data_IF_646954895899
#
_entry.id   IF_646954895899
#
_cell.length_a   1.000
_cell.length_b   1.000
_cell.length_c   1.000
_cell.angle_alpha   90.00
_cell.angle_beta   90.00
_cell.angle_gamma   90.00
#
_symmetry.space_group_name_H-M   'P 1'
#
loop_
_entity.id
_entity.type
_entity.pdbx_description
1 polymer ?
#
# COMPACT_ATOMS: atom_id res chain seq x y z
N UNK A 1 -13.24 -49.02 13.59
CA UNK A 1 -11.88 -48.53 13.12
C UNK A 1 -10.78 -48.27 14.74
N UNK A 2 -9.56 -48.65 14.48
CA UNK A 2 -9.06 -48.63 15.91
C UNK A 2 -8.35 -46.82 16.19
N UNK A 3 -8.24 -46.47 17.30
CA UNK A 3 -7.91 -45.15 17.12
C UNK A 3 -6.51 -45.37 17.67
N UNK A 4 -5.76 -43.67 17.33
CA UNK A 4 -4.58 -43.60 17.21
C UNK A 4 -3.72 -43.27 18.24
N UNK A 5 -2.67 -44.70 18.68
CA UNK A 5 -1.87 -45.26 19.73
C UNK A 5 -1.10 -44.09 20.09
N UNK A 6 -0.66 -43.23 19.72
CA UNK A 6 0.05 -42.05 19.68
C UNK A 6 -0.10 -40.33 19.89
N UNK A 7 0.37 -39.55 20.36
CA UNK A 7 -0.60 -38.58 19.90
C UNK A 7 0.36 -38.03 19.11
N UNK A 8 0.06 -36.98 18.51
CA UNK A 8 1.25 -35.98 17.62
C UNK A 8 0.36 -34.82 17.32
N UNK A 9 1.63 -33.95 17.05
CA UNK A 9 0.99 -32.38 16.59
C UNK A 9 0.57 -32.43 15.87
N UNK A 10 -0.33 -31.57 15.29
CA UNK A 10 -0.91 -30.97 13.53
C UNK A 10 -0.01 -31.00 12.92
N UNK A 11 0.15 -31.37 11.98
CA UNK A 11 0.87 -30.86 10.76
C UNK A 11 0.09 -29.99 9.59
N UNK A 12 0.85 -28.27 10.35
CA UNK A 12 0.58 -27.71 9.71
C UNK A 12 -0.63 -26.21 10.27
N UNK A 13 -0.57 -24.93 9.91
CA UNK A 13 -1.46 -24.25 10.43
C UNK A 13 -2.90 -24.03 9.85
N UNK A 14 -4.08 -24.07 10.41
CA UNK A 14 -5.33 -23.90 10.19
C UNK A 14 -5.71 -22.68 9.08
N UNK A 15 -4.83 -21.54 10.45
CA UNK A 15 -5.28 -20.20 9.99
C UNK A 15 -4.66 -19.73 8.53
N UNK A 16 -3.52 -20.44 7.53
CA UNK A 16 -3.31 -20.27 6.30
C UNK A 16 -3.83 -21.00 5.63
N UNK A 17 -4.91 -21.77 5.61
CA UNK A 17 -6.48 -22.30 4.63
C UNK A 17 -7.10 -21.18 4.35
N UNK A 18 -7.30 -20.94 3.01
CA UNK A 18 -7.31 -22.30 1.85
C UNK A 18 -6.08 -21.44 1.16
N UNK A 19 -5.04 -22.76 1.16
CA UNK A 19 -3.39 -22.29 0.45
C UNK A 19 -4.21 -22.47 -1.11
N UNK A 20 -4.68 -21.33 -1.61
CA UNK A 20 -4.95 -21.09 -3.07
C UNK A 20 -3.62 -20.10 -3.84
N UNK A 21 -3.68 -19.83 -5.05
CA UNK A 21 -2.90 -18.47 -5.73
C UNK A 21 -3.77 -17.17 -4.97
N UNK A 22 -3.27 -16.06 -4.60
CA UNK A 22 -2.76 -14.98 -4.17
C UNK A 22 -4.01 -14.24 -5.38
N UNK A 23 -5.30 -13.45 -5.48
CA UNK A 23 -5.83 -13.18 -6.19
C UNK A 23 -5.50 -11.48 -6.59
N UNK A 24 -4.24 -10.77 -5.67
CA UNK A 24 -3.46 -9.43 -6.05
C UNK A 24 -2.19 -9.84 -6.16
N UNK A 25 -1.48 -9.23 -7.00
CA UNK A 25 -0.18 -9.82 -7.52
C UNK A 25 1.15 -9.10 -6.18
N UNK A 26 0.36 -7.63 -5.51
CA UNK A 26 1.09 -7.49 -4.51
C UNK A 26 0.16 -7.61 -3.04
N UNK A 27 0.67 -7.74 -2.05
CA UNK A 27 -0.12 -7.73 -0.67
C UNK A 27 -0.91 -6.93 -0.60
N UNK A 28 -2.24 -6.83 -0.39
CA UNK A 28 -3.20 -5.75 0.32
C UNK A 28 -3.19 -5.62 1.74
N UNK A 29 -2.81 -4.90 2.59
CA UNK A 29 -3.15 -4.22 3.79
C UNK A 29 -4.47 -4.50 4.26
N UNK A 30 -4.50 -5.42 4.94
CA UNK A 30 -6.02 -5.35 5.49
C UNK A 30 -6.76 -4.66 6.71
N UNK A 31 -5.67 -4.31 7.73
CA UNK A 31 -5.56 -3.69 9.01
C UNK A 31 -4.34 -2.73 9.20
N UNK A 32 -4.56 -1.31 9.17
CA UNK A 32 -3.14 -0.41 9.53
C UNK A 32 -3.65 -0.07 11.14
N UNK A 33 -2.39 0.55 11.63
CA UNK A 33 -2.36 0.76 12.88
C UNK A 33 -3.87 1.44 13.28
N UNK A 34 -4.13 1.30 14.35
CA UNK A 34 -4.83 2.73 14.78
C UNK A 34 -4.30 4.17 14.95
N UNK A 35 -5.28 5.11 14.37
CA UNK A 35 -4.98 6.15 14.42
C UNK A 35 -4.73 7.14 16.11
N UNK A 36 -3.65 8.08 16.10
CA UNK A 36 -3.53 8.97 17.58
C UNK A 36 -3.39 9.85 17.21
N UNK A 37 -5.04 10.78 17.35
CA UNK A 37 -4.53 12.00 16.95
C UNK A 37 -3.39 13.22 17.57
N UNK A 38 -2.95 12.52 18.63
CA UNK A 38 -1.88 13.46 19.08
C UNK A 38 -0.41 13.11 18.27
N UNK A 39 -0.20 12.81 17.39
CA UNK A 39 1.04 12.28 17.35
C UNK A 39 1.00 13.03 15.35
N UNK A 40 2.13 13.44 14.67
CA UNK A 40 2.08 14.12 14.11
C UNK A 40 1.65 13.48 12.68
N UNK A 41 0.86 14.18 11.49
CA UNK A 41 0.12 13.45 10.08
C UNK A 41 1.72 12.69 9.61
N UNK A 42 1.71 11.05 9.71
CA UNK A 42 2.67 10.48 8.73
C UNK A 42 1.92 9.17 8.28
N UNK A 43 2.99 8.64 7.63
CA UNK A 43 2.49 7.78 6.18
C UNK A 43 2.36 5.81 7.14
N UNK A 44 1.39 5.47 7.18
CA UNK A 44 1.77 3.76 7.80
C UNK A 44 2.42 2.90 7.12
N UNK A 45 2.25 3.08 5.95
CA UNK A 45 3.19 1.84 4.72
C UNK A 45 3.58 2.47 3.95
N UNK A 46 4.26 1.89 3.14
CA UNK A 46 5.42 1.76 1.78
C UNK A 46 5.43 0.83 0.70
N UNK A 47 5.47 1.04 -0.46
CA UNK A 47 6.04 -0.34 -1.64
C UNK A 47 7.14 -0.05 -1.62
N UNK A 48 7.92 -0.78 -1.46
CA UNK A 48 9.34 -1.65 -1.78
C UNK A 48 9.44 -3.00 -3.00
N UNK A 49 10.15 -3.06 -3.72
CA UNK A 49 10.24 -4.48 -4.28
C UNK A 49 12.08 -5.12 -4.34
N UNK A 50 11.59 -6.48 -3.84
CA UNK A 50 12.81 -7.06 -3.34
C UNK A 50 13.65 -7.55 -4.50
N UNK A 51 15.46 -6.24 -4.26
CA UNK A 51 16.39 -6.71 -5.00
C UNK A 51 17.05 -7.94 -4.81
N UNK A 52 16.94 -8.05 -3.68
CA UNK A 52 17.95 -9.22 -3.42
C UNK A 52 18.13 -9.49 -2.14
N UNK A 53 19.46 -10.65 -1.78
CA UNK A 53 19.50 -10.89 0.47
C UNK A 53 21.25 -10.34 0.21
N UNK A 54 21.39 -10.20 0.92
CA UNK A 54 23.33 -10.31 1.39
C UNK A 54 23.50 -10.70 3.31
N UNK A 55 23.91 -10.70 3.98
CA UNK A 55 24.51 -10.52 4.93
C UNK A 55 25.59 -9.14 5.60
N UNK A 56 24.76 -8.91 6.79
CA UNK A 56 25.60 -7.99 7.39
C UNK A 56 26.73 -8.36 8.42
N UNK A 57 27.35 -7.90 9.13
CA UNK A 57 28.15 -8.21 10.47
C UNK A 57 27.77 -6.37 11.14
N UNK A 58 27.14 -6.71 12.67
CA UNK A 58 26.68 -6.05 13.62
C UNK A 58 27.39 -6.36 14.89
N UNK A 59 26.98 -5.80 15.57
CA UNK A 59 27.80 -5.91 17.49
C UNK A 59 26.59 -5.63 17.58
N UNK A 60 26.27 -7.31 18.64
CA UNK A 60 25.26 -7.45 19.62
C UNK A 60 24.78 -6.26 20.51
N UNK A 61 24.02 -5.49 21.01
CA UNK A 61 23.76 -5.21 22.32
C UNK A 61 22.16 -5.70 22.93
N UNK A 62 22.64 -6.85 23.37
CA UNK A 62 21.82 -7.60 24.30
C UNK A 62 22.24 -7.61 25.86
N UNK A 63 21.99 -7.09 26.48
CA UNK A 63 22.63 -7.64 28.17
C UNK A 63 21.92 -9.13 28.18
N UNK A 64 22.80 -10.17 29.05
CA UNK A 64 22.00 -11.45 29.53
C UNK A 64 22.60 -12.24 28.58
N UNK A 65 22.51 -11.79 27.35
CA UNK A 65 23.10 -13.19 26.15
C UNK A 65 24.60 -13.32 25.91
N UNK A 66 24.78 -14.57 25.56
CA UNK A 66 26.23 -15.38 25.34
C UNK A 66 26.92 -14.43 24.37
N UNK A 67 26.03 -13.83 23.44
CA UNK A 67 26.53 -12.69 21.82
C UNK A 67 26.58 -11.53 22.27
N UNK A 68 26.47 -10.95 23.66
CA UNK A 68 26.30 -9.43 23.33
C UNK A 68 27.85 -9.23 23.47
N UNK A 69 27.92 -7.86 22.88
CA UNK A 69 29.08 -7.24 22.68
C UNK A 69 29.99 -8.05 21.59
N UNK A 70 29.17 -9.11 20.79
CA UNK A 70 30.51 -9.40 20.21
C UNK A 70 29.55 -9.39 18.38
N UNK A 71 30.39 -9.39 17.52
CA UNK A 71 30.10 -9.09 15.98
C UNK A 71 29.41 -10.99 15.74
N UNK A 72 28.45 -10.25 14.62
CA UNK A 72 27.21 -11.66 14.51
C UNK A 72 27.06 -11.24 12.83
N UNK A 73 26.46 -12.21 12.16
CA UNK A 73 26.70 -12.43 10.68
C UNK A 73 24.93 -12.97 10.42
N UNK A 74 23.90 -11.03 10.25
CA UNK A 74 22.96 -11.60 10.19
C UNK A 74 22.10 -11.21 8.67
N UNK A 75 21.62 -12.33 8.39
CA UNK A 75 21.05 -12.04 6.73
C UNK A 75 19.81 -11.33 6.84
N UNK A 76 20.32 -10.27 5.69
CA UNK A 76 19.22 -8.86 5.40
C UNK A 76 18.52 -9.33 3.87
N UNK A 77 17.43 -8.73 3.66
CA UNK A 77 16.63 -8.90 2.85
C UNK A 77 16.88 -7.33 1.96
N UNK A 78 17.45 -6.86 1.06
CA UNK A 78 17.41 -5.46 0.00
C UNK A 78 16.40 -5.02 -0.69
N UNK A 79 15.66 -3.77 -0.41
CA UNK A 79 14.26 -3.88 -0.81
C UNK A 79 14.84 -2.30 -1.72
N UNK A 80 14.63 -2.81 -2.82
CA UNK A 80 14.75 -1.30 -3.54
C UNK A 80 13.17 -0.55 -3.54
N UNK A 81 13.27 1.15 -2.50
CA UNK A 81 12.02 1.99 -1.78
C UNK A 81 12.09 2.81 -3.09
N UNK A 82 11.54 3.03 -4.31
CA UNK A 82 11.34 4.14 -5.36
C UNK A 82 10.52 5.12 -4.83
N UNK A 83 10.79 6.10 -4.52
CA UNK A 83 10.00 7.17 -4.27
C UNK A 83 8.14 7.29 -5.05
N UNK A 84 7.44 7.38 -4.00
CA UNK A 84 6.17 7.16 -3.87
C UNK A 84 5.45 8.28 -4.18
N UNK A 85 4.32 8.05 -5.41
CA UNK A 85 3.75 9.28 -5.77
C UNK A 85 2.30 9.62 -5.44
N UNK A 86 1.78 10.79 -4.94
CA UNK A 86 0.54 10.61 -4.06
C UNK A 86 0.14 11.24 -5.49
N UNK A 87 -1.25 10.53 -5.66
CA UNK A 87 -2.42 10.84 -6.61
C UNK A 87 -3.55 10.91 -6.71
N UNK A 88 -3.84 11.27 -5.16
CA UNK A 88 -5.50 11.38 -4.70
C UNK A 88 -5.48 10.92 -3.18
N UNK A 89 -7.04 11.45 -3.01
CA UNK A 89 -7.35 11.15 -1.53
C UNK A 89 -8.44 10.22 -1.50
N UNK A 90 -8.76 9.49 -0.22
CA UNK A 90 -9.82 8.50 -0.02
C UNK A 90 -10.30 8.25 1.29
N UNK A 91 -11.64 9.42 1.15
CA UNK A 91 -12.12 9.21 2.68
C UNK A 91 -12.64 8.08 2.54
N UNK A 92 -13.10 6.96 4.54
CA UNK A 92 -13.62 6.52 4.79
C UNK A 92 -14.97 6.78 5.58
N UNK A 93 -15.92 6.67 6.19
CA UNK A 93 -17.24 6.74 6.65
C UNK A 93 -17.39 5.53 7.20
N UNK A 94 -16.89 6.05 9.17
CA UNK A 94 -17.60 4.20 10.07
C UNK A 94 -19.24 4.01 10.12
N UNK A 95 -19.17 2.84 9.22
CA UNK A 95 -20.63 2.28 9.48
C UNK A 95 -20.87 0.99 10.12
N UNK A 96 -22.17 0.68 10.73
CA UNK A 96 -22.19 -0.68 11.39
C UNK A 96 -21.97 -1.67 10.55
N UNK A 97 -21.51 -1.97 9.51
CA UNK A 97 -21.36 -2.64 8.66
C UNK A 97 -19.76 -2.82 8.18
N UNK A 98 -19.23 -2.30 8.98
CA UNK A 98 -17.36 -1.85 8.71
C UNK A 98 -17.32 -0.06 7.74
N UNK A 99 -16.29 0.34 7.90
CA UNK A 99 -15.78 1.68 6.67
C UNK A 99 -16.01 1.51 5.56
N UNK A 100 -17.22 2.38 4.71
CA UNK A 100 -17.02 2.85 3.65
C UNK A 100 -16.77 3.92 3.05
N UNK A 101 -16.26 3.97 1.41
CA UNK A 101 -15.89 4.44 1.05
C UNK A 101 -16.91 6.03 0.62
N UNK A 102 -16.51 6.83 1.33
CA UNK A 102 -17.54 8.66 0.83
C UNK A 102 -17.34 8.75 -0.49
N UNK A 103 -15.42 9.05 -0.89
CA UNK A 103 -15.33 9.81 -2.22
C UNK A 103 -14.13 9.54 -1.90
N UNK A 104 -13.24 9.55 -3.40
CA UNK A 104 -12.35 10.01 -3.90
C UNK A 104 -11.70 11.37 -4.83
N UNK A 105 -10.80 11.64 -4.18
CA UNK A 105 -10.39 13.13 -4.72
C UNK A 105 -8.87 12.54 -5.40
N UNK A 106 -8.91 12.86 -7.18
CA UNK A 106 -7.33 12.72 -7.45
C UNK A 106 -6.99 13.87 -7.87
N UNK A 107 -5.66 13.64 -8.10
CA UNK A 107 -4.85 14.66 -8.64
C UNK A 107 -5.23 15.00 -9.84
N UNK A 108 -4.52 16.65 -10.13
CA UNK A 108 -4.80 17.23 -11.08
C UNK A 108 -3.95 16.03 -12.42
N UNK A 109 -2.75 16.28 -11.99
CA UNK A 109 -1.95 15.53 -12.93
C UNK A 109 -1.30 14.52 -12.52
N UNK A 110 -1.72 13.71 -13.32
CA UNK A 110 -1.84 11.57 -13.19
C UNK A 110 -0.16 11.38 -14.15
N UNK A 111 0.51 10.91 -13.89
CA UNK A 111 2.04 10.47 -14.44
C UNK A 111 1.13 9.23 -15.41
N UNK A 112 1.99 9.67 -16.21
CA UNK A 112 1.54 8.38 -17.59
C UNK A 112 1.80 6.70 -16.41
N UNK A 113 2.59 6.55 -15.71
CA UNK A 113 2.76 5.61 -15.56
C UNK A 113 1.19 4.74 -14.31
N UNK A 114 1.15 5.86 -13.91
CA UNK A 114 -0.09 5.84 -12.85
C UNK A 114 -1.94 5.27 -14.19
N UNK A 115 -1.83 6.34 -15.19
CA UNK A 115 -2.75 6.24 -15.99
C UNK A 115 -2.49 4.52 -16.83
N UNK A 116 -1.27 4.40 -16.99
CA UNK A 116 -1.21 2.29 -17.31
C UNK A 116 -2.10 1.28 -16.58
N UNK A 117 -2.11 1.90 -15.25
CA UNK A 117 -3.16 1.15 -13.97
C UNK A 117 -4.57 0.74 -14.68
N UNK A 118 -4.69 1.72 -15.29
CA UNK A 118 -6.74 1.82 -15.53
C UNK A 118 -6.73 1.18 -16.84
N UNK A 119 -5.25 0.30 -17.58
CA UNK A 119 -5.94 -0.30 -19.24
C UNK A 119 -5.14 -1.77 -18.77
N UNK A 120 -5.38 -2.80 -19.18
CA UNK A 120 -5.31 -3.69 -19.80
C UNK A 120 -4.05 -3.77 -21.00
N UNK A 121 -4.66 -3.54 -22.10
CA UNK A 121 -3.60 -3.30 -23.13
C UNK A 121 -3.15 -1.59 -23.42
N UNK A 122 -2.54 -1.25 -23.03
CA UNK A 122 -2.15 0.38 -22.82
C UNK A 122 -1.46 0.79 -24.66
N UNK A 123 -0.99 0.23 -25.01
CA UNK A 123 -0.59 0.66 -26.60
C UNK A 123 -2.21 0.89 -27.56
N UNK A 124 -2.88 -0.20 -27.30
CA UNK A 124 -4.05 -0.03 -28.52
C UNK A 124 -4.98 0.98 -27.69
N UNK A 125 -4.99 1.32 -26.59
CA UNK A 125 -5.73 2.41 -26.04
C UNK A 125 -5.61 4.01 -26.35
N UNK A 126 -6.70 4.34 -26.56
CA UNK A 126 -6.90 5.81 -27.03
C UNK A 126 -6.26 7.03 -25.54
N UNK A 127 -5.84 6.25 -24.79
CA UNK A 127 -5.42 7.06 -23.17
C UNK A 127 -5.93 7.80 -23.07
N UNK A 128 -7.50 7.47 -22.65
CA UNK A 128 -8.55 9.10 -22.64
C UNK A 128 -8.79 8.66 -20.83
N UNK A 129 -7.84 8.26 -19.77
CA UNK A 129 -8.23 7.93 -18.52
C UNK A 129 -7.81 9.21 -17.76
N UNK A 130 -8.53 9.84 -16.52
CA UNK A 130 -8.49 10.98 -15.81
C UNK A 130 -8.46 12.26 -17.21
N UNK A 131 -8.35 12.01 -18.55
CA UNK A 131 -8.57 13.65 -19.26
C UNK A 131 -9.54 14.74 -18.19
N UNK A 132 -10.72 13.89 -18.19
CA UNK A 132 -12.25 15.03 -17.90
C UNK A 132 -11.75 15.41 -16.36
N UNK A 133 -11.11 14.39 -15.96
CA UNK A 133 -11.18 14.88 -14.66
C UNK A 133 -9.86 16.03 -14.18
N UNK A 134 -8.84 16.31 -14.96
CA UNK A 134 -7.91 17.13 -14.99
C UNK A 134 -8.49 18.27 -15.52
N UNK A 135 -9.18 17.99 -16.83
CA UNK A 135 -10.23 19.32 -16.90
C UNK A 135 -11.16 20.21 -15.50
N UNK A 136 -11.47 19.37 -14.77
CA UNK A 136 -12.24 19.92 -13.76
C UNK A 136 -11.34 20.89 -12.66
N UNK A 137 -9.79 20.44 -12.55
CA UNK A 137 -8.83 21.19 -12.12
C UNK A 137 -9.18 22.30 -12.72
N UNK A 138 -8.88 22.63 -14.00
CA UNK A 138 -8.35 23.91 -14.70
C UNK A 138 -9.97 24.79 -14.35
N UNK A 139 -11.34 24.17 -14.63
CA UNK A 139 -12.70 25.06 -14.79
C UNK A 139 -12.69 25.58 -13.04
N UNK A 140 -12.93 26.83 -12.87
CA UNK A 140 -13.63 27.42 -11.86
C UNK A 140 -14.66 26.79 -11.11
N UNK A 141 -15.48 26.19 -11.89
CA UNK A 141 -16.84 25.73 -10.81
C UNK A 141 -15.86 24.28 -10.69
N UNK A 142 -15.26 23.64 -11.22
CA UNK A 142 -14.87 22.21 -11.00
C UNK A 142 -13.97 22.17 -9.77
N UNK A 143 -13.23 23.41 -9.58
CA UNK A 143 -12.44 23.45 -8.37
C UNK A 143 -13.30 23.83 -7.37
N UNK A 144 -14.90 24.50 -7.24
CA UNK A 144 -15.41 24.73 -6.49
C UNK A 144 -16.12 23.04 -5.49
N UNK A 145 -16.32 22.14 -6.60
CA UNK A 145 -16.85 21.15 -6.87
C UNK A 145 -15.90 19.97 -5.77
N UNK A 146 -14.70 20.18 -6.42
CA UNK A 146 -13.45 19.33 -5.62
C UNK A 146 -12.88 19.89 -4.02
N UNK A 147 -13.34 21.06 -3.88
CA UNK A 147 -13.15 22.00 -2.75
C UNK A 147 -14.27 21.22 -1.92
N UNK A 148 -15.73 20.92 -1.84
CA UNK A 148 -16.50 20.80 -1.52
C UNK A 148 -16.82 19.35 -1.33
N UNK A 149 -16.18 18.68 -2.19
CA UNK A 149 -15.80 17.25 -1.87
C UNK A 149 -14.55 16.74 -0.62
N UNK A 150 -13.91 17.94 -0.65
CA UNK A 150 -12.75 17.66 0.45
C UNK A 150 -13.45 18.40 1.88
N UNK A 151 -14.44 19.52 1.77
CA UNK A 151 -15.26 19.50 2.97
C UNK A 151 -15.52 18.50 3.75
N UNK A 152 -16.67 17.52 2.70
CA UNK A 152 -17.05 16.43 2.60
C UNK A 152 -16.35 15.43 3.73
N UNK A 153 -15.21 15.44 2.56
CA UNK A 153 -14.14 14.11 3.62
C UNK A 153 -13.62 14.62 4.88
N UNK A 154 -13.50 15.70 5.29
CA UNK A 154 -12.91 16.38 6.34
C UNK A 154 -13.94 16.20 7.53
N UNK A 155 -15.35 16.81 6.99
CA UNK A 155 -16.52 16.38 8.16
C UNK A 155 -17.27 15.52 8.64
N UNK A 156 -17.02 14.02 7.25
CA UNK A 156 -17.95 13.00 7.85
C UNK A 156 -17.11 11.65 7.79
N UNK A 157 -15.69 11.83 7.07
CA UNK A 157 -14.79 10.61 7.02
C UNK A 157 -14.26 10.65 8.65
N UNK A 158 -14.12 9.36 8.73
CA UNK A 158 -13.36 9.10 10.46
C UNK A 158 -11.66 8.89 9.93
N UNK A 159 -11.83 7.88 8.38
CA UNK A 159 -10.29 7.39 8.54
C UNK A 159 -10.14 8.23 7.00
N UNK A 160 -9.18 9.14 7.22
CA UNK A 160 -8.65 9.38 5.28
C UNK A 160 -7.01 8.32 5.25
N UNK A 161 -7.27 8.29 4.24
CA UNK A 161 -6.39 7.03 3.25
C UNK A 161 -5.84 8.03 1.93
N UNK A 162 -4.62 7.96 1.76
CA UNK A 162 -3.71 8.72 0.44
C UNK A 162 -3.80 7.74 -0.40
N UNK A 163 -4.35 7.38 -1.84
CA UNK A 163 -3.77 7.17 -3.06
C UNK A 163 -2.22 7.24 -3.69
N UNK A 164 -1.58 5.94 -3.33
CA UNK A 164 -0.02 6.27 -3.65
C UNK A 164 0.10 5.29 -5.01
N UNK A 165 1.59 5.45 -5.84
CA UNK A 165 1.63 4.79 -6.62
C UNK A 165 3.32 4.73 -6.51
N UNK A 166 3.64 3.52 -6.69
CA UNK A 166 5.37 3.26 -7.16
C UNK A 166 5.75 4.11 -8.63
N UNK A 167 7.08 4.44 -8.77
CA UNK A 167 7.40 5.25 -10.07
C UNK A 167 8.44 3.59 -10.50
N UNK A 168 7.75 2.85 -11.51
CA UNK A 168 8.19 1.81 -11.84
C UNK A 168 9.45 1.86 -12.93
N UNK A 169 9.31 3.11 -13.60
CA UNK A 169 10.50 3.58 -14.25
C UNK A 169 11.75 3.67 -13.72
N UNK A 170 12.03 3.91 -12.23
CA UNK A 170 13.26 3.97 -12.16
C UNK A 170 14.19 2.95 -12.08
N UNK A 171 13.17 1.93 -11.62
CA UNK A 171 13.61 0.75 -11.27
C UNK A 171 13.81 0.34 -13.07
N UNK A 172 14.97 -0.92 -12.66
CA UNK A 172 15.91 -1.50 -13.72
C UNK A 172 14.65 -2.65 -14.03
N UNK A 173 13.55 -2.60 -14.52
CA UNK A 173 12.83 -3.84 -14.80
C UNK A 173 11.60 -3.47 -16.28
N UNK A 174 11.15 -4.68 -16.77
CA UNK A 174 10.81 -4.56 -18.10
C UNK A 174 9.22 -3.61 -17.83
N UNK A 175 8.48 -3.66 -16.55
CA UNK A 175 7.39 -3.58 -16.44
C UNK A 175 7.51 -1.72 -16.18
N UNK A 176 6.20 -0.82 -16.79
CA UNK A 176 6.51 0.26 -16.92
C UNK A 176 5.00 0.58 -16.24
N UNK A 177 4.46 -0.30 -15.67
CA UNK A 177 3.02 -0.48 -15.05
C UNK A 177 2.78 0.45 -13.74
N UNK A 178 2.45 1.31 -12.97
CA UNK A 178 2.53 1.43 -11.62
C UNK A 178 1.71 0.69 -10.43
N UNK A 179 2.37 0.47 -9.82
CA UNK A 179 1.49 0.17 -8.57
C UNK A 179 0.76 0.55 -7.52
N UNK A 180 -0.47 1.09 -7.85
CA UNK A 180 -0.92 1.90 -6.62
C UNK A 180 -1.97 1.52 -6.07
N UNK A 181 -1.51 1.99 -4.47
CA UNK A 181 -1.99 1.41 -3.37
C UNK A 181 -2.44 2.66 -2.13
N UNK A 182 -3.44 2.03 -1.69
CA UNK A 182 -4.04 3.19 -0.42
C UNK A 182 -3.33 3.07 0.87
N UNK A 183 -2.82 4.56 0.90
CA UNK A 183 -1.87 4.15 2.54
C UNK A 183 -2.52 5.06 3.68
N UNK A 184 -2.74 4.57 4.51
CA UNK A 184 -3.53 5.11 6.14
C UNK A 184 -3.01 6.60 6.12
N UNK A 185 -3.63 7.23 6.49
CA UNK A 185 -2.84 8.58 7.12
C UNK A 185 -3.25 9.26 8.43
#
# INVERSE_FOLDING_TARGET
MSHRKFSAPRHGNLGFIPKKRSKRHRGKVKSFPSDDPRKPVHLTAFLGYKAGMTHIVREVNRPGSKVNKKEIVEAVTIIETPPLVVVGVTGYIETPRGLRTLGTIWAEHLSEECRRRFYKNWYHAKKKAFTKYAKKWQDEDGKKVIERDFNKLSKHCTIIRVLCHTQMKLLNQRQKKANLMEIQV
#
